data_IF_963783420194
#
_entry.id   IF_963783420194
#
_cell.length_a   1.000
_cell.length_b   1.000
_cell.length_c   1.000
_cell.angle_alpha   90.00
_cell.angle_beta   90.00
_cell.angle_gamma   90.00
#
_symmetry.space_group_name_H-M   'P 1'
#
loop_
_entity.id
_entity.type
_entity.pdbx_description
1 polymer ?
#
# COMPACT_ATOMS: atom_id res chain seq x y z
N UNK A 1 18.37 0.54 17.42
CA UNK A 1 17.36 -0.14 16.25
C UNK A 1 17.48 0.50 14.98
N UNK A 2 17.73 -0.26 13.81
CA UNK A 2 18.37 0.18 12.54
C UNK A 2 17.30 0.51 11.96
N UNK A 3 16.50 1.85 11.65
CA UNK A 3 15.57 2.02 10.57
C UNK A 3 15.84 1.34 9.34
N UNK A 4 15.22 0.26 9.22
CA UNK A 4 15.29 -0.34 8.02
C UNK A 4 14.33 0.69 6.52
N UNK A 5 14.95 0.67 5.50
CA UNK A 5 14.03 1.31 4.40
C UNK A 5 13.52 0.64 3.49
N UNK A 6 11.61 0.85 3.31
CA UNK A 6 10.88 0.59 2.56
C UNK A 6 11.04 0.78 1.22
N UNK A 7 9.87 0.13 0.46
CA UNK A 7 9.24 0.92 -0.48
C UNK A 7 10.15 0.23 -1.84
N UNK A 8 10.51 1.68 -2.62
CA UNK A 8 11.39 1.75 -3.90
C UNK A 8 12.86 0.66 -3.88
N UNK A 9 13.14 1.12 -2.61
CA UNK A 9 14.81 0.47 -2.26
C UNK A 9 14.71 -0.70 -2.16
N UNK A 10 13.61 -1.44 -0.76
CA UNK A 10 13.48 -2.59 -0.63
C UNK A 10 12.80 -3.54 -1.82
N UNK A 11 12.16 -3.08 -2.95
CA UNK A 11 11.74 -3.58 -4.35
C UNK A 11 13.06 -3.29 -5.16
N UNK A 12 14.00 -2.51 -5.43
CA UNK A 12 15.01 -2.83 -5.92
C UNK A 12 15.93 -3.65 -5.68
N UNK A 13 16.71 -4.35 -4.14
CA UNK A 13 17.32 -5.23 -3.56
C UNK A 13 17.10 -6.50 -3.47
N UNK A 14 15.70 -6.35 -2.96
CA UNK A 14 15.35 -7.78 -2.55
C UNK A 14 14.38 -8.64 -3.39
N UNK A 15 13.59 -7.85 -4.43
CA UNK A 15 13.08 -8.49 -5.64
C UNK A 15 13.27 -8.61 -7.00
N UNK A 16 13.59 -7.07 -7.89
CA UNK A 16 14.06 -6.76 -8.65
C UNK A 16 15.05 -7.46 -9.28
N UNK A 17 15.12 -7.89 -10.48
CA UNK A 17 16.08 -8.57 -11.17
C UNK A 17 17.17 -7.48 -11.43
N UNK A 18 18.75 -7.61 -12.33
CA UNK A 18 19.51 -6.68 -12.16
C UNK A 18 19.13 -5.58 -13.18
N UNK A 19 18.55 -6.31 -13.99
CA UNK A 19 18.33 -5.39 -15.84
C UNK A 19 16.82 -4.96 -15.41
N UNK A 20 15.93 -5.06 -14.44
CA UNK A 20 14.66 -4.90 -14.52
C UNK A 20 14.54 -3.32 -13.63
N UNK A 21 13.81 -2.35 -14.61
CA UNK A 21 14.26 -1.43 -14.47
C UNK A 21 12.82 -0.94 -13.71
N UNK A 22 12.29 -0.41 -12.63
CA UNK A 22 11.05 0.22 -11.84
C UNK A 22 10.60 1.01 -12.69
N UNK A 23 9.44 0.70 -13.03
CA UNK A 23 8.72 2.38 -13.73
C UNK A 23 7.61 2.79 -12.36
N UNK A 24 7.06 2.28 -11.74
CA UNK A 24 6.77 2.96 -10.49
C UNK A 24 6.65 2.22 -9.06
N UNK A 25 6.61 2.57 -8.31
CA UNK A 25 6.41 1.98 -6.94
C UNK A 25 5.26 3.07 -5.81
N UNK A 26 4.45 2.45 -5.47
CA UNK A 26 2.96 3.12 -4.97
C UNK A 26 3.02 2.24 -3.75
N UNK A 27 3.81 3.24 -2.40
CA UNK A 27 3.51 2.39 -1.18
C UNK A 27 2.24 2.43 -0.93
N UNK A 28 1.86 1.55 0.29
CA UNK A 28 0.30 2.09 0.95
C UNK A 28 0.11 0.79 1.97
N UNK A 29 -0.86 1.03 2.55
CA UNK A 29 -1.44 0.38 3.84
C UNK A 29 -2.34 -0.53 3.31
N UNK A 30 -2.43 -2.06 3.96
CA UNK A 30 -3.78 -2.35 4.05
C UNK A 30 -5.24 -1.55 3.64
N UNK A 31 -5.18 -0.73 4.44
CA UNK A 31 -6.53 0.47 4.60
C UNK A 31 -6.64 1.49 3.34
N UNK A 32 -5.55 1.40 2.54
CA UNK A 32 -5.26 2.22 1.42
C UNK A 32 -5.56 1.21 0.22
N UNK A 33 -6.24 -0.02 0.27
CA UNK A 33 -6.26 -1.15 -1.22
C UNK A 33 -8.14 -1.15 -0.69
N UNK A 34 -8.28 -0.90 -1.95
CA UNK A 34 -9.93 -1.08 -1.81
C UNK A 34 -10.31 -1.92 -3.21
N UNK A 35 -11.58 -2.30 -3.20
CA UNK A 35 -12.03 -3.39 -4.29
C UNK A 35 -13.43 -3.04 -4.84
N UNK A 36 -13.15 -3.07 -6.52
CA UNK A 36 -14.27 -2.70 -7.14
C UNK A 36 -14.72 -3.52 -7.91
N UNK A 37 -14.87 -5.21 -7.74
CA UNK A 37 -14.71 -5.98 -7.94
C UNK A 37 -16.67 -6.57 -7.98
N UNK A 38 -17.06 -6.79 -9.26
CA UNK A 38 -17.89 -7.22 -9.21
C UNK A 38 -18.31 -8.93 -7.73
N UNK A 39 -19.64 -8.62 -7.23
CA UNK A 39 -19.81 -10.12 -6.31
C UNK A 39 -18.97 -9.35 -5.16
N UNK A 40 -18.01 -9.06 -4.88
CA UNK A 40 -17.60 -8.99 -3.74
C UNK A 40 -18.10 -6.95 -3.07
N UNK A 41 -17.45 -6.92 -1.93
CA UNK A 41 -17.82 -5.69 -1.24
C UNK A 41 -16.90 -4.69 -1.21
N UNK A 42 -16.44 -3.64 -1.12
CA UNK A 42 -15.64 -2.55 -1.05
C UNK A 42 -14.18 -2.95 -0.60
N UNK A 43 -14.47 -3.59 0.28
CA UNK A 43 -13.04 -4.13 0.90
C UNK A 43 -12.77 -5.81 0.42
N UNK A 44 -13.55 -6.01 -0.04
CA UNK A 44 -13.06 -7.44 -1.12
C UNK A 44 -13.71 -9.05 0.00
N UNK A 45 -14.20 -8.80 0.59
CA UNK A 45 -15.07 -9.70 0.79
C UNK A 45 -16.15 -10.53 -0.04
N UNK A 46 -16.60 -11.52 0.06
CA UNK A 46 -17.36 -12.26 -0.39
C UNK A 46 -18.83 -12.07 0.99
N UNK A 47 -19.83 -10.76 -0.15
CA UNK A 47 -21.10 -10.63 0.67
C UNK A 47 -22.25 -10.91 -0.15
N UNK A 48 -22.97 -12.16 -0.18
CA UNK A 48 -24.48 -12.35 -0.84
C UNK A 48 -24.94 -10.81 -1.24
N UNK A 49 -24.67 -11.89 -2.82
CA UNK A 49 -25.66 -10.74 -3.60
C UNK A 49 -26.76 -9.60 -3.59
N UNK A 50 -26.54 -7.92 -3.62
CA UNK A 50 -27.77 -7.55 -2.78
C UNK A 50 -27.12 -6.20 -2.52
N UNK A 51 -27.87 -5.47 -3.78
CA UNK A 51 -28.08 -3.97 -3.92
C UNK A 51 -27.79 -3.51 -2.18
N UNK A 52 -26.80 -2.10 -2.48
CA UNK A 52 -26.74 -1.26 -0.47
C UNK A 52 -27.00 -1.71 0.36
N UNK A 53 -25.98 -1.37 1.17
CA UNK A 53 -25.60 -0.66 2.48
C UNK A 53 -24.50 -0.29 3.01
N UNK A 54 -24.25 0.88 3.17
CA UNK A 54 -22.93 1.91 3.76
C UNK A 54 -23.81 1.23 5.52
N UNK A 55 -22.85 0.27 5.53
CA UNK A 55 -22.98 0.12 7.41
C UNK A 55 -21.26 -0.63 7.49
N UNK A 56 -20.58 0.21 8.57
CA UNK A 56 -19.88 0.27 9.31
C UNK A 56 -18.46 -0.02 9.14
N UNK A 57 -18.00 0.20 8.24
CA UNK A 57 -16.59 0.29 8.90
C UNK A 57 -16.61 0.26 10.30
N UNK A 58 -15.44 -0.82 11.12
CA UNK A 58 -15.52 -0.58 12.50
C UNK A 58 -14.43 0.83 12.61
N UNK A 59 -14.44 1.32 13.82
CA UNK A 59 -13.92 2.15 14.46
C UNK A 59 -12.77 1.12 15.26
N UNK A 60 -11.44 1.17 14.38
CA UNK A 60 -10.36 0.76 15.58
C UNK A 60 -9.36 1.88 14.55
N UNK A 61 -8.79 2.99 14.94
CA UNK A 61 -8.39 3.35 16.52
C UNK A 61 -7.12 4.58 15.92
N UNK A 62 -7.32 5.73 16.72
CA UNK A 62 -6.03 6.76 16.35
C UNK A 62 -6.10 7.71 15.76
N UNK A 63 -6.99 9.27 16.54
CA UNK A 63 -6.93 10.26 17.04
C UNK A 63 -6.62 11.43 15.37
N UNK A 64 -7.91 12.03 15.11
CA UNK A 64 -7.90 13.49 15.52
C UNK A 64 -6.79 14.07 15.64
N UNK A 65 -6.35 15.38 14.67
CA UNK A 65 -5.63 16.05 14.81
C UNK A 65 -5.66 17.45 14.61
N UNK A 66 -6.69 17.99 15.53
CA UNK A 66 -7.70 19.34 15.77
C UNK A 66 -6.73 20.54 15.20
N UNK A 67 -6.92 21.08 13.53
CA UNK A 67 -7.42 22.46 13.06
C UNK A 67 -8.17 22.47 12.09
N UNK A 68 -9.27 23.16 12.13
CA UNK A 68 -10.18 24.09 11.43
C UNK A 68 -10.72 23.16 10.37
N UNK A 69 -12.19 22.77 10.35
CA UNK A 69 -13.21 22.55 9.38
C UNK A 69 -12.72 20.86 8.78
N UNK A 70 -13.00 20.31 9.83
CA UNK A 70 -13.02 18.53 9.52
C UNK A 70 -14.00 18.14 8.97
N UNK A 71 -14.40 17.76 7.70
CA UNK A 71 -14.76 16.80 6.99
C UNK A 71 -14.40 15.43 7.31
N UNK A 72 -15.22 14.60 8.02
CA UNK A 72 -15.31 13.24 8.96
C UNK A 72 -15.51 12.31 7.76
N UNK A 73 -15.07 12.89 6.05
CA UNK A 73 -14.71 11.99 5.39
C UNK A 73 -13.45 11.24 5.52
N UNK A 74 -13.37 10.24 4.98
CA UNK A 74 -12.02 9.29 4.51
C UNK A 74 -11.41 10.08 3.33
N UNK A 75 -9.68 9.94 3.28
CA UNK A 75 -9.26 10.69 2.68
C UNK A 75 -8.97 8.96 1.51
N UNK A 76 -9.34 9.82 -0.07
CA UNK A 76 -8.79 8.08 -1.03
C UNK A 76 -7.90 6.96 -0.72
N UNK A 77 -8.66 6.31 -1.07
CA UNK A 77 -7.56 4.91 -1.19
C UNK A 77 -6.42 5.29 -1.61
N UNK A 78 -5.06 4.62 -1.67
CA UNK A 78 -4.33 4.73 -2.86
C UNK A 78 -4.47 3.90 -4.09
N UNK A 79 -4.96 2.97 -3.95
CA UNK A 79 -5.01 1.77 -4.97
C UNK A 79 -6.89 1.51 -4.77
N UNK A 80 -7.30 0.88 -6.34
CA UNK A 80 -8.32 0.35 -6.32
C UNK A 80 -8.24 -0.32 -7.47
N UNK A 81 -8.37 -1.63 -6.80
CA UNK A 81 -8.71 -2.96 -7.28
C UNK A 81 -9.54 -2.96 -8.04
N UNK A 82 -9.98 -3.14 -9.48
CA UNK A 82 -11.01 -3.54 -10.15
C UNK A 82 -11.27 -4.64 -10.36
N UNK A 83 -12.38 -5.62 -11.38
CA UNK A 83 -12.70 -6.53 -11.88
C UNK A 83 -14.15 -7.23 -12.17
N UNK A 84 -14.27 -8.33 -13.01
CA UNK A 84 -15.38 -9.00 -13.12
C UNK A 84 -16.00 -9.62 -12.34
N UNK A 85 -15.36 -10.07 -11.58
CA UNK A 85 -15.67 -10.87 -10.56
C UNK A 85 -14.47 -11.34 -9.53
N UNK A 86 -15.29 -12.56 -8.42
CA UNK A 86 -14.47 -13.05 -7.77
C UNK A 86 -12.52 -13.89 -7.85
N UNK A 87 -13.61 -14.29 -9.49
CA UNK A 87 -12.29 -15.02 -9.75
C UNK A 87 -11.26 -14.07 -10.88
N UNK A 88 -11.30 -13.08 -10.82
CA UNK A 88 -10.40 -11.94 -11.61
C UNK A 88 -8.94 -12.26 -11.00
N UNK A 89 -8.05 -12.18 -11.70
CA UNK A 89 -6.62 -12.07 -11.68
C UNK A 89 -6.22 -11.05 -10.91
N UNK A 90 -6.72 -9.50 -10.49
CA UNK A 90 -6.59 -9.02 -9.21
C UNK A 90 -6.78 -9.33 -8.19
N UNK A 91 -7.70 -10.40 -7.90
CA UNK A 91 -7.67 -10.76 -6.86
C UNK A 91 -6.87 -11.71 -6.21
N UNK A 92 -5.48 -12.37 -6.63
CA UNK A 92 -4.19 -12.75 -6.33
C UNK A 92 -3.36 -11.78 -5.45
N UNK A 93 -3.79 -10.50 -5.80
CA UNK A 93 -2.89 -9.57 -5.24
C UNK A 93 -3.85 -9.12 -3.45
N UNK A 94 -4.89 -9.87 -3.01
CA UNK A 94 -5.53 -9.11 -2.01
C UNK A 94 -4.55 -9.31 -1.00
N UNK A 95 -4.35 -8.32 0.22
CA UNK A 95 -4.02 -8.76 1.57
C UNK A 95 -4.73 -9.85 2.24
N UNK A 96 -4.23 -10.38 3.26
CA UNK A 96 -4.79 -11.00 4.11
C UNK A 96 -5.02 -10.54 5.39
N UNK A 97 -6.23 -10.60 6.14
CA UNK A 97 -6.54 -10.32 6.82
C UNK A 97 -5.55 -9.90 8.30
N UNK A 98 -4.65 -11.01 8.63
CA UNK A 98 -3.56 -11.22 9.42
C UNK A 98 -2.63 -9.99 9.30
N UNK A 99 -2.47 -9.10 7.72
CA UNK A 99 -1.56 -8.46 7.32
C UNK A 99 -1.72 -7.04 8.09
N UNK A 100 -2.40 -6.70 9.08
CA UNK A 100 -2.60 -5.20 9.36
C UNK A 100 -1.89 -4.40 9.60
N UNK A 101 -0.76 -5.07 10.34
CA UNK A 101 0.49 -4.07 10.20
C UNK A 101 2.01 -4.34 9.19
N UNK A 102 1.55 -5.06 7.86
CA UNK A 102 2.36 -5.18 6.50
C UNK A 102 2.14 -4.31 5.76
N UNK A 103 2.99 -3.64 5.58
CA UNK A 103 3.56 -2.54 4.16
C UNK A 103 3.70 -2.90 3.11
N UNK A 104 2.96 -2.46 2.32
CA UNK A 104 2.64 -3.26 0.65
C UNK A 104 3.50 -2.17 0.22
N UNK A 105 3.86 -2.45 -1.43
CA UNK A 105 4.23 -1.81 -2.35
C UNK A 105 3.67 -2.63 -3.50
N UNK A 106 2.97 -1.50 -4.09
CA UNK A 106 2.67 -2.12 -5.57
C UNK A 106 4.22 -1.26 -6.59
N UNK A 107 4.52 -2.52 -7.49
CA UNK A 107 5.67 -2.36 -8.27
C UNK A 107 5.54 -2.71 -9.56
N UNK A 108 5.48 -1.65 -10.58
CA UNK A 108 5.63 -1.89 -11.99
C UNK A 108 6.79 -2.17 -12.65
N UNK A 109 7.45 -3.10 -12.90
CA UNK A 109 9.00 -3.28 -13.78
C UNK A 109 8.69 -2.65 -15.27
N UNK A 110 10.11 -2.80 -16.07
CA UNK A 110 10.21 -3.73 -17.19
C UNK A 110 9.22 -4.78 -17.85
N UNK A 111 9.11 -6.08 -16.77
CA UNK A 111 8.66 -7.16 -16.67
C UNK A 111 7.43 -7.90 -16.43
N UNK A 112 7.10 -7.04 -14.92
CA UNK A 112 6.09 -7.42 -14.64
C UNK A 112 5.65 -6.24 -13.59
N UNK A 113 4.08 -6.95 -12.83
CA UNK A 113 3.64 -6.19 -11.56
C UNK A 113 3.06 -6.52 -10.59
N UNK A 114 3.46 -5.80 -9.48
CA UNK A 114 3.44 -6.99 -8.13
C UNK A 114 3.02 -6.30 -6.86
N UNK A 115 2.47 -6.83 -6.27
CA UNK A 115 2.56 -6.31 -4.73
C UNK A 115 3.25 -6.89 -3.90
N UNK A 116 4.17 -6.29 -3.24
CA UNK A 116 5.23 -6.58 -2.65
C UNK A 116 4.70 -6.27 -0.87
N UNK A 117 5.01 -7.31 -0.05
CA UNK A 117 4.45 -6.98 0.94
C UNK A 117 5.92 -6.95 2.10
N UNK A 118 5.94 -6.01 3.06
CA UNK A 118 7.42 -5.86 3.58
C UNK A 118 7.36 -7.15 4.86
N UNK A 119 8.45 -8.05 5.16
CA UNK A 119 8.69 -9.01 5.96
C UNK A 119 8.82 -8.32 7.38
N UNK A 120 7.61 -8.57 8.65
CA UNK A 120 8.08 -8.32 9.79
C UNK A 120 9.24 -8.54 10.20
N UNK A 121 10.16 -7.73 11.11
CA UNK A 121 11.16 -7.99 12.01
C UNK A 121 10.63 -9.38 12.61
N UNK A 122 10.93 -10.53 12.96
CA UNK A 122 10.80 -11.51 14.19
C UNK A 122 11.51 -10.58 15.17
N UNK A 123 10.31 -10.63 16.52
CA UNK A 123 11.05 -10.21 17.96
C UNK A 123 12.46 -10.88 18.02
N UNK A 124 13.29 -9.94 18.43
CA UNK A 124 14.50 -10.40 19.09
C UNK A 124 14.34 -11.33 20.32
N UNK A 125 15.19 -12.69 20.06
CA UNK A 125 14.74 -13.53 21.09
C UNK A 125 15.41 -12.09 22.82
N UNK A 126 14.30 -11.90 23.45
CA UNK A 126 14.60 -11.53 24.81
C UNK A 126 15.81 -12.40 25.95
N UNK A 127 17.07 -12.06 25.61
CA UNK A 127 17.91 -12.95 26.69
C UNK A 127 17.28 -12.92 27.72
N UNK A 128 17.35 -14.39 27.81
CA UNK A 128 16.57 -14.73 29.18
C UNK A 128 16.98 -13.84 30.38
N UNK A 129 15.69 -13.19 31.03
CA UNK A 129 15.61 -12.83 32.11
C UNK A 129 14.76 -13.72 33.43
N UNK A 130 15.08 -15.01 33.29
CA UNK A 130 14.66 -16.04 34.48
C UNK A 130 13.19 -14.57 35.58
N UNK A 131 12.13 -15.84 35.54
CA UNK A 131 11.50 -15.25 36.65
C UNK A 131 10.22 -14.35 36.14
N UNK A 132 9.04 -14.82 35.68
CA UNK A 132 7.79 -15.18 36.23
C UNK A 132 6.83 -14.62 35.35
N UNK A 133 6.00 -16.48 35.85
CA UNK A 133 4.54 -16.72 35.05
C UNK A 133 3.53 -15.68 35.21
N UNK A 134 3.14 -14.94 34.26
CA UNK A 134 1.72 -14.59 34.21
C UNK A 134 1.81 -12.99 33.98
N UNK A 135 1.43 -12.75 32.23
CA UNK A 135 0.46 -12.29 31.73
C UNK A 135 0.21 -11.54 30.86
N UNK A 136 -0.24 -12.80 29.53
CA UNK A 136 -0.37 -12.43 28.01
C UNK A 136 -0.97 -11.34 27.70
N UNK A 137 -2.00 -10.64 29.14
CA UNK A 137 -2.86 -9.42 28.24
C UNK A 137 -1.84 -7.68 28.85
N UNK A 138 -0.40 -8.15 29.01
CA UNK A 138 0.16 -6.34 28.93
C UNK A 138 0.51 -6.03 27.57
N UNK A 139 0.66 -6.94 26.59
CA UNK A 139 1.11 -7.08 25.07
C UNK A 139 0.00 -5.71 24.38
N UNK A 140 -0.86 -5.51 24.45
CA UNK A 140 -1.95 -4.75 23.56
C UNK A 140 -1.44 -3.10 24.14
N UNK A 141 -0.71 -2.80 24.91
CA UNK A 141 -0.68 -1.12 25.45
C UNK A 141 0.32 -0.87 24.78
N UNK A 142 1.36 -1.13 24.33
CA UNK A 142 2.41 -0.54 22.95
C UNK A 142 2.68 -0.31 21.39
N UNK A 143 1.46 -0.48 21.61
CA UNK A 143 1.22 -0.43 19.60
C UNK A 143 0.63 0.74 19.40
N UNK A 144 0.34 1.83 20.16
CA UNK A 144 -0.17 2.85 19.47
C UNK A 144 0.88 4.03 18.88
N UNK A 145 1.60 3.81 18.66
CA UNK A 145 2.83 5.31 18.98
C UNK A 145 3.55 5.52 17.77
N UNK A 146 3.75 4.43 16.51
CA UNK A 146 4.50 4.21 15.47
C UNK A 146 3.58 5.47 14.36
N UNK A 147 2.21 5.90 14.26
CA UNK A 147 1.43 6.22 13.06
C UNK A 147 2.18 7.67 12.61
N UNK A 148 2.61 8.12 13.46
CA UNK A 148 2.44 9.92 13.34
C UNK A 148 3.50 10.17 12.67
N UNK A 149 4.74 9.30 12.61
CA UNK A 149 6.31 9.79 12.15
C UNK A 149 6.31 9.64 10.50
N UNK A 150 5.58 8.98 9.88
CA UNK A 150 6.00 8.36 8.70
C UNK A 150 5.85 9.15 7.30
N UNK A 151 4.51 10.00 7.20
CA UNK A 151 3.98 11.34 6.34
C UNK A 151 5.05 12.32 6.49
N UNK A 152 5.77 12.08 7.87
CA UNK A 152 7.37 13.41 7.89
C UNK A 152 8.18 12.61 7.13
N UNK A 153 8.18 11.20 7.60
CA UNK A 153 9.64 10.76 7.23
C UNK A 153 9.83 10.77 5.20
N UNK A 154 9.15 10.30 4.53
CA UNK A 154 9.54 10.43 3.08
C UNK A 154 9.77 11.66 2.56
N UNK A 155 8.45 13.07 3.29
CA UNK A 155 9.12 14.33 3.15
C UNK A 155 10.28 14.52 3.55
N UNK A 156 11.06 14.25 4.62
CA UNK A 156 12.24 14.53 5.54
C UNK A 156 13.29 13.63 5.23
N UNK A 157 13.37 12.42 4.26
CA UNK A 157 14.10 12.09 3.63
C UNK A 157 14.63 12.72 2.10
N UNK A 158 13.83 13.36 1.44
CA UNK A 158 13.60 13.97 0.49
C UNK A 158 13.75 15.68 0.63
N UNK A 159 13.63 16.12 1.89
CA UNK A 159 14.25 17.58 2.52
C UNK A 159 15.24 17.45 3.45
N UNK A 160 16.13 16.76 2.76
CA UNK A 160 17.51 16.73 3.59
C UNK A 160 17.82 17.00 5.10
N UNK A 161 16.87 16.38 5.71
CA UNK A 161 16.87 16.66 7.29
C UNK A 161 16.76 15.23 8.65
N UNK A 162 17.09 14.00 7.30
CA UNK A 162 17.45 13.04 8.23
C UNK A 162 18.52 12.16 7.27
N UNK A 163 19.68 12.69 6.87
CA UNK A 163 20.80 12.52 6.23
C UNK A 163 21.72 11.78 7.53
N UNK A 164 21.72 12.42 8.80
CA UNK A 164 22.27 12.01 9.33
C UNK A 164 22.58 11.05 10.19
N UNK A 165 20.98 10.27 9.98
CA UNK A 165 21.18 9.12 10.49
C UNK A 165 21.12 7.63 10.28
N UNK A 166 22.14 7.77 9.43
CA UNK A 166 22.93 6.93 8.12
C UNK A 166 24.50 7.00 8.52
N UNK A 167 25.38 6.71 9.15
CA UNK A 167 26.77 6.61 8.87
C UNK A 167 27.22 6.55 7.06
N UNK A 168 28.20 7.71 6.78
CA UNK A 168 28.61 7.56 5.64
C UNK A 168 29.61 6.66 5.50
N UNK A 169 29.55 5.74 4.06
CA UNK A 169 30.13 3.80 4.04
C UNK A 169 29.47 3.69 4.49
N UNK A 170 28.45 2.99 5.27
CA UNK A 170 27.70 1.98 5.46
C UNK A 170 26.35 1.56 4.74
N UNK A 171 26.28 0.67 4.20
CA UNK A 171 24.97 0.14 3.33
C UNK A 171 23.96 0.61 4.12
N UNK A 172 22.82 0.72 3.60
CA UNK A 172 21.78 1.44 3.83
C UNK A 172 20.61 -0.13 4.72
N UNK A 173 20.15 -0.15 5.70
CA UNK A 173 19.95 -1.48 5.82
C UNK A 173 18.68 -1.28 5.12
N UNK A 174 18.09 -2.25 4.10
CA UNK A 174 16.69 -2.50 3.23
C UNK A 174 16.01 -3.86 4.06
N UNK A 175 14.45 -3.37 4.02
CA UNK A 175 13.28 -4.36 4.34
C UNK A 175 13.60 -5.42 3.85
N UNK A 176 13.14 -6.72 3.80
CA UNK A 176 13.28 -7.72 3.28
C UNK A 176 11.49 -8.04 2.63
N UNK A 177 11.82 -8.06 1.81
CA UNK A 177 10.08 -8.53 0.82
C UNK A 177 10.09 -9.77 0.34
N UNK A 178 8.54 -9.62 0.35
CA UNK A 178 8.12 -11.07 -0.11
C UNK A 178 7.00 -10.51 -1.11
N UNK A 179 6.73 -11.30 -2.14
CA UNK A 179 5.58 -10.70 -3.41
C UNK A 179 4.38 -11.49 -2.74
N UNK A 180 3.46 -10.92 -2.87
CA UNK A 180 1.99 -11.76 -2.64
C UNK A 180 0.92 -12.26 -4.01
N UNK A 181 1.67 -11.57 -4.82
CA UNK A 181 1.26 -12.03 -6.24
C UNK A 181 1.56 -10.90 -7.36
N UNK A 182 2.05 -11.51 -8.66
CA UNK A 182 2.34 -11.06 -9.44
C UNK A 182 1.91 -11.30 -11.11
N UNK A 183 1.83 -10.65 -11.73
CA UNK A 183 1.59 -10.85 -13.36
C UNK A 183 2.86 -10.37 -14.23
N UNK A 184 3.00 -10.92 -15.70
CA UNK A 184 3.63 -10.76 -16.35
C UNK A 184 3.55 -9.50 -16.85
N UNK A 185 4.57 -8.78 -17.74
CA UNK A 185 4.12 -6.79 -18.56
C UNK A 185 3.18 -7.75 -19.48
N UNK A 186 3.34 -8.72 -19.93
CA UNK A 186 2.87 -9.41 -21.43
C UNK A 186 0.92 -9.86 -20.92
N UNK A 187 0.52 -9.77 -19.42
CA UNK A 187 -0.29 -9.93 -18.88
C UNK A 187 -1.53 -8.55 -19.28
N UNK A 188 -0.33 -7.35 -18.90
CA UNK A 188 -0.56 -5.78 -18.63
C UNK A 188 -1.48 -5.16 -20.34
N UNK A 189 -2.74 -5.45 -19.97
CA UNK A 189 -3.17 -5.22 -21.43
C UNK A 189 -3.61 -3.39 -21.95
N UNK A 190 -3.38 -2.86 -20.54
CA UNK A 190 -3.53 -1.38 -21.17
C UNK A 190 -3.24 -0.63 -19.86
N UNK A 191 -2.19 0.69 -20.13
CA UNK A 191 -1.69 1.74 -18.96
C UNK A 191 -2.12 2.84 -19.53
N UNK A 192 -2.88 3.84 -18.88
CA UNK A 192 -3.88 4.94 -18.97
C UNK A 192 -4.42 5.47 -17.84
N UNK A 193 -4.70 7.27 -18.03
CA UNK A 193 -5.48 7.93 -17.40
C UNK A 193 -6.70 7.56 -17.39
N UNK A 194 -7.20 7.66 -16.20
CA UNK A 194 -9.13 7.54 -15.86
C UNK A 194 -9.37 8.42 -14.85
N UNK A 195 -10.50 8.60 -14.65
CA UNK A 195 -10.93 9.23 -13.82
C UNK A 195 -12.20 8.36 -12.78
N UNK A 196 -12.43 8.16 -11.71
CA UNK A 196 -12.81 7.30 -10.69
C UNK A 196 -13.98 8.41 -9.78
N UNK A 197 -14.88 8.20 -9.56
CA UNK A 197 -16.26 8.55 -8.52
C UNK A 197 -15.85 7.62 -7.33
N UNK A 198 -15.29 8.02 -6.33
CA UNK A 198 -15.67 7.39 -4.73
C UNK A 198 -16.76 7.28 -4.36
N UNK A 199 -16.60 6.68 -3.36
CA UNK A 199 -18.12 6.37 -2.46
C UNK A 199 -18.20 7.78 -1.64
N UNK A 200 -19.15 7.49 -1.04
CA UNK A 200 -19.79 9.07 -0.58
C UNK A 200 -19.29 9.11 0.82
N UNK A 201 -19.07 8.30 1.35
CA UNK A 201 -17.72 8.07 2.50
C UNK A 201 -16.41 9.01 2.07
N UNK A 202 -15.63 8.90 1.24
CA UNK A 202 -14.44 9.70 1.04
C UNK A 202 -14.58 11.40 0.80
N UNK A 203 -13.71 11.86 0.95
CA UNK A 203 -13.72 13.66 1.01
C UNK A 203 -13.73 13.82 -0.01
N UNK A 204 -12.98 13.76 -1.26
CA UNK A 204 -12.48 13.68 -2.76
C UNK A 204 -13.22 12.54 -3.15
N UNK A 205 -14.72 12.74 -3.80
CA UNK A 205 -15.47 11.79 -4.91
C UNK A 205 -14.80 11.35 -6.22
N UNK A 206 -14.52 12.60 -6.95
CA UNK A 206 -14.10 12.48 -8.25
C UNK A 206 -12.51 12.78 -8.16
N UNK A 207 -11.46 11.56 -8.21
CA UNK A 207 -10.06 11.04 -8.21
C UNK A 207 -9.53 10.83 -9.54
N UNK A 208 -8.27 10.99 -9.85
CA UNK A 208 -7.78 10.53 -10.85
C UNK A 208 -6.95 9.56 -10.89
N UNK A 209 -6.74 8.46 -12.01
CA UNK A 209 -6.52 7.67 -11.58
C UNK A 209 -5.49 7.41 -12.60
N UNK A 210 -4.60 6.52 -12.21
CA UNK A 210 -3.32 5.77 -13.37
C UNK A 210 -4.48 4.57 -13.43
N UNK A 211 -4.67 3.69 -14.42
CA UNK A 211 -4.86 2.57 -14.68
C UNK A 211 -4.03 1.70 -14.96
N UNK A 212 -4.07 0.78 -14.50
CA UNK A 212 -3.52 -0.62 -15.03
C UNK A 212 -4.27 -1.65 -15.67
N UNK A 213 -4.65 -2.04 -16.53
CA UNK A 213 -5.72 -3.40 -17.12
C UNK A 213 -5.16 -4.49 -17.32
N UNK A 214 -5.37 -5.48 -16.75
CA UNK A 214 -5.11 -7.28 -17.12
C UNK A 214 -5.65 -7.41 -18.91
N UNK A 215 -5.52 -8.74 -18.86
CA UNK A 215 -5.82 -9.29 -19.98
C UNK A 215 -7.17 -9.58 -19.72
N UNK A 216 -7.16 -9.87 -18.51
CA UNK A 216 -8.75 -10.70 -17.97
C UNK A 216 -9.85 -9.60 -18.34
N UNK A 217 -9.63 -8.06 -18.00
CA UNK A 217 -10.47 -7.04 -18.32
C UNK A 217 -10.29 -6.80 -16.58
N UNK A 218 -10.08 -7.53 -15.76
CA UNK A 218 -8.95 -6.73 -14.14
C UNK A 218 -8.27 -5.96 -14.00
N UNK A 219 -8.29 -4.99 -12.89
CA UNK A 219 -7.13 -4.36 -13.11
C UNK A 219 -6.61 -3.50 -11.63
N UNK A 220 -5.88 -2.24 -11.68
CA UNK A 220 -5.33 -1.40 -10.49
C UNK A 220 -5.77 -0.08 -10.84
N UNK A 221 -6.37 0.34 -9.99
CA UNK A 221 -6.32 2.06 -10.54
C UNK A 221 -5.38 2.66 -9.11
N UNK A 222 -4.41 3.65 -9.45
CA UNK A 222 -3.24 4.35 -8.45
C UNK A 222 -4.35 5.57 -8.69
N UNK A 223 -4.52 5.62 -6.85
CA UNK A 223 -5.46 7.14 -7.37
C UNK A 223 -4.54 8.62 -6.55
N UNK A 224 -5.13 9.72 -7.48
CA UNK A 224 -4.57 10.55 -6.68
C UNK A 224 -5.38 11.49 -6.74
N UNK A 225 -5.30 13.11 -5.72
CA UNK A 225 -6.35 13.90 -6.18
C UNK A 225 -5.54 15.16 -7.16
N UNK A 226 -4.77 14.92 -7.35
CA UNK A 226 -3.88 15.60 -8.38
C UNK A 226 -3.99 15.06 -10.01
N UNK A 227 -4.42 15.59 -10.80
CA UNK A 227 -3.94 15.09 -11.98
C UNK A 227 -2.69 15.11 -12.39
N UNK A 228 -1.81 16.07 -11.95
CA UNK A 228 -0.41 16.29 -12.45
C UNK A 228 0.26 14.88 -11.97
N UNK A 229 0.12 14.67 -10.86
CA UNK A 229 0.42 13.03 -10.23
C UNK A 229 0.13 11.75 -11.02
N UNK A 230 -0.62 12.03 -11.53
CA UNK A 230 -1.19 10.67 -12.71
C UNK A 230 -0.25 10.89 -13.74
N UNK A 231 -0.37 12.38 -14.62
CA UNK A 231 0.30 12.52 -15.72
C UNK A 231 2.28 11.83 -15.39
N UNK A 232 2.41 12.32 -14.49
CA UNK A 232 3.72 11.97 -14.04
C UNK A 232 3.65 10.36 -13.83
N UNK A 233 2.75 10.07 -12.97
CA UNK A 233 2.79 8.35 -13.07
C UNK A 233 2.65 7.59 -14.14
N UNK A 234 2.53 8.20 -14.95
CA UNK A 234 1.85 7.74 -16.37
C UNK A 234 3.20 7.71 -17.54
N UNK A 235 3.97 9.15 -17.35
CA UNK A 235 5.22 9.52 -17.98
C UNK A 235 6.57 8.26 -17.42
N UNK A 236 6.14 8.09 -16.20
CA UNK A 236 7.41 6.71 -15.25
C UNK A 236 6.57 5.29 -16.04
N UNK A 237 5.61 5.38 -16.11
CA UNK A 237 5.21 4.12 -16.41
C UNK A 237 5.58 3.95 -17.96
N UNK A 238 5.71 4.76 -19.03
CA UNK A 238 6.27 4.49 -20.09
C UNK A 238 7.89 4.68 -20.28
N UNK A 239 8.41 5.00 -18.84
CA UNK A 239 10.01 5.24 -18.80
C UNK A 239 10.21 6.47 -19.64
N UNK A 240 9.34 7.42 -19.75
CA UNK A 240 9.70 8.88 -20.20
C UNK A 240 9.93 9.38 -18.69
N UNK A 241 11.13 10.22 -18.47
CA UNK A 241 11.34 10.83 -17.51
C UNK A 241 11.88 12.25 -17.89
#
# INVERSE_FOLDING_TARGET
MSKRVGGVLAARHGWCGPDEVIRFAVPCTPSGIRFDVDGLSWDGRSGSAGKGIERAFSAVEGLVNASSDYDDRLPPPKVVCFGPGPQSQVMGFRPVTEDADVRFTWVLTSHRLALLAEVPEPPEPEQEKEESSGSFWQKARKFGAGVRDFSRDVADILQDKKLGAYPANEPVPVAPVTSLGEVTVQQVRAIGRATRKLPRSYASRKVFALRVELADGSGLDVISAAEENIVRLEAMAFGRQ
#
